data_IF_976609250496
#
_entry.id   IF_976609250496
#
_cell.length_a   1.000
_cell.length_b   1.000
_cell.length_c   1.000
_cell.angle_alpha   90.00
_cell.angle_beta   90.00
_cell.angle_gamma   90.00
#
_symmetry.space_group_name_H-M   'P 1'
#
loop_
_entity.id
_entity.type
_entity.pdbx_description
1 polymer ?
#
# COMPACT_ATOMS: atom_id res chain seq x y z
N UNK A 1 -11.08 9.63 -6.86
CA UNK A 1 -12.18 10.34 -8.34
C UNK A 1 -11.30 11.50 -7.99
N UNK A 2 -11.14 12.26 -6.70
CA UNK A 2 -10.34 13.23 -6.17
C UNK A 2 -8.89 14.23 -7.27
N UNK A 3 -8.34 12.93 -6.98
CA UNK A 3 -7.26 12.75 -7.89
C UNK A 3 -7.52 12.81 -9.44
N UNK A 4 -7.89 11.77 -9.94
CA UNK A 4 -8.36 12.35 -11.53
C UNK A 4 -8.81 13.48 -11.64
N UNK A 5 -9.86 14.27 -11.02
CA UNK A 5 -10.54 15.25 -11.38
C UNK A 5 -9.36 16.30 -11.05
N UNK A 6 -8.94 16.20 -10.27
CA UNK A 6 -7.64 17.52 -10.51
C UNK A 6 -6.66 17.23 -10.98
N UNK A 7 -6.17 16.25 -11.81
CA UNK A 7 -4.68 16.59 -12.66
C UNK A 7 -5.35 15.87 -13.97
N UNK A 8 -6.40 15.05 -14.21
CA UNK A 8 -6.02 14.58 -15.36
C UNK A 8 -6.22 15.97 -16.74
N UNK A 9 -5.84 17.09 -16.36
CA UNK A 9 -5.23 17.92 -17.27
C UNK A 9 -3.73 18.52 -17.21
N UNK A 10 -3.30 17.89 -16.10
CA UNK A 10 -1.97 18.05 -15.79
C UNK A 10 -1.16 17.41 -16.86
N UNK A 11 0.36 17.92 -17.38
CA UNK A 11 1.44 17.07 -18.20
C UNK A 11 1.83 16.11 -17.51
N UNK A 12 1.52 15.74 -15.95
CA UNK A 12 2.21 14.31 -15.34
C UNK A 12 1.12 13.78 -15.34
N UNK A 13 -0.09 13.81 -15.82
CA UNK A 13 -1.06 12.84 -15.76
C UNK A 13 -1.25 11.83 -16.84
N UNK A 14 -1.16 10.17 -16.44
CA UNK A 14 -1.10 9.26 -16.91
C UNK A 14 -2.18 8.43 -17.14
N UNK A 15 -2.84 7.53 -17.76
CA UNK A 15 -4.06 7.28 -17.82
C UNK A 15 -4.35 6.40 -16.68
N UNK A 16 -2.91 5.21 -17.12
CA UNK A 16 -2.63 4.27 -16.39
C UNK A 16 -2.58 4.07 -14.83
N UNK A 17 -2.00 5.75 -14.22
CA UNK A 17 -1.93 5.51 -12.86
C UNK A 17 -3.43 5.70 -12.41
N UNK A 18 -4.26 6.37 -12.97
CA UNK A 18 -5.91 6.58 -12.29
C UNK A 18 -6.33 5.64 -12.49
N UNK A 19 -6.24 4.25 -13.17
CA UNK A 19 -6.90 2.97 -13.82
C UNK A 19 -6.36 2.19 -12.42
N UNK A 20 -5.04 2.23 -12.23
CA UNK A 20 -4.51 1.17 -11.50
C UNK A 20 -4.95 1.77 -9.97
N UNK A 21 -4.93 3.40 -9.91
CA UNK A 21 -5.16 3.84 -8.25
C UNK A 21 -6.89 3.28 -8.00
N UNK A 22 -7.96 3.49 -8.71
CA UNK A 22 -9.09 2.49 -8.57
C UNK A 22 -9.13 1.29 -8.45
N UNK A 23 -8.52 0.39 -9.14
CA UNK A 23 -8.55 -0.82 -9.23
C UNK A 23 -7.70 -1.65 -8.33
N UNK A 24 -6.29 -0.99 -7.70
CA UNK A 24 -5.79 -1.78 -7.06
C UNK A 24 -5.70 -0.72 -5.59
N UNK A 25 -5.48 0.18 -5.46
CA UNK A 25 -5.54 1.65 -4.34
C UNK A 25 -6.92 1.44 -3.81
N UNK A 26 -8.07 1.34 -4.62
CA UNK A 26 -9.18 1.10 -3.34
C UNK A 26 -9.38 0.04 -2.94
N UNK A 27 -8.64 -0.86 -2.92
CA UNK A 27 -8.70 -2.36 -2.46
C UNK A 27 -8.21 -2.41 -1.10
N UNK A 28 -6.81 -1.35 -1.31
CA UNK A 28 -5.73 -1.19 -0.03
C UNK A 28 -6.47 -0.26 1.04
N UNK A 29 -6.57 0.76 0.05
CA UNK A 29 -7.91 2.09 1.22
C UNK A 29 -9.32 1.20 2.00
N UNK A 30 -9.73 0.68 1.40
CA UNK A 30 -10.67 0.48 2.00
C UNK A 30 -10.08 -1.32 2.99
N UNK A 31 -9.55 -1.76 2.90
CA UNK A 31 -8.84 -3.13 3.70
C UNK A 31 -7.56 -2.61 4.93
N UNK A 32 -7.36 -1.41 4.71
CA UNK A 32 -6.82 -0.78 5.55
C UNK A 32 -6.81 0.60 6.56
N UNK A 33 -6.39 0.70 7.53
CA UNK A 33 -6.13 1.71 8.68
C UNK A 33 -5.66 2.90 7.72
N UNK A 34 -4.84 2.62 7.41
CA UNK A 34 -3.93 3.87 6.62
C UNK A 34 -2.97 3.15 6.47
N UNK A 35 -1.73 3.75 4.79
CA UNK A 35 -0.98 3.82 4.52
C UNK A 35 0.11 4.71 4.58
N UNK A 36 1.55 4.27 5.03
CA UNK A 36 2.35 5.45 5.36
C UNK A 36 3.21 5.80 4.02
N UNK A 37 3.82 6.36 3.62
CA UNK A 37 5.22 6.71 2.54
C UNK A 37 5.94 7.08 3.84
N UNK A 38 7.22 6.83 3.69
CA UNK A 38 8.19 7.24 4.32
C UNK A 38 9.54 7.71 3.69
N UNK A 39 9.78 9.04 3.93
CA UNK A 39 11.22 9.48 3.61
C UNK A 39 10.82 9.37 1.88
N UNK A 40 9.37 9.95 1.18
CA UNK A 40 9.22 10.84 -0.01
C UNK A 40 9.77 12.09 0.25
N UNK A 41 10.37 12.28 -1.19
CA UNK A 41 10.66 13.26 -2.37
C UNK A 41 10.11 14.24 -2.04
N UNK A 42 8.91 14.12 -2.35
CA UNK A 42 8.04 15.19 -2.81
C UNK A 42 6.49 14.38 -1.98
N UNK A 43 6.77 14.71 -0.43
CA UNK A 43 5.27 14.35 0.21
C UNK A 43 4.18 14.90 -0.03
N UNK A 44 4.03 16.02 -0.88
CA UNK A 44 2.62 16.34 -0.96
C UNK A 44 1.94 15.66 -2.40
N UNK A 45 2.59 15.28 -2.82
CA UNK A 45 1.68 14.34 -3.95
C UNK A 45 1.51 13.10 -3.36
N UNK A 46 2.19 11.70 -2.25
CA UNK A 46 1.51 10.72 -1.47
C UNK A 46 0.28 11.51 -0.97
N UNK A 47 0.34 12.59 0.01
CA UNK A 47 -0.59 13.34 0.38
C UNK A 47 -2.09 13.74 -0.23
N UNK A 48 -1.90 13.93 -1.34
CA UNK A 48 -3.01 14.28 -2.79
C UNK A 48 -3.19 13.13 -2.72
N UNK A 49 -2.85 11.60 -2.81
CA UNK A 49 -3.12 10.66 -2.91
C UNK A 49 -3.70 9.77 -1.63
N UNK A 50 -4.48 10.63 -0.66
CA UNK A 50 -4.55 10.09 0.66
C UNK A 50 -3.74 9.49 1.48
N UNK A 51 -2.43 9.42 0.93
CA UNK A 51 -1.54 8.65 1.75
C UNK A 51 -1.02 9.25 2.90
N UNK A 52 -0.22 8.98 3.87
CA UNK A 52 -0.17 9.55 4.86
C UNK A 52 1.61 9.37 4.78
N UNK A 53 2.15 10.63 5.37
CA UNK A 53 3.59 10.86 4.93
C UNK A 53 4.49 11.10 6.45
N UNK A 54 5.94 10.43 6.50
CA UNK A 54 6.65 10.95 7.66
C UNK A 54 8.09 10.55 7.11
N UNK A 55 8.73 11.91 7.99
CA UNK A 55 10.00 11.47 7.50
C UNK A 55 10.95 10.09 7.57
N UNK A 56 10.83 9.51 8.43
CA UNK A 56 11.07 8.82 9.21
C UNK A 56 10.50 7.03 9.58
N UNK A 57 10.73 5.56 9.67
CA UNK A 57 10.18 4.87 9.50
C UNK A 57 10.05 5.05 11.28
N UNK A 58 10.52 5.08 11.94
CA UNK A 58 10.10 5.36 13.49
C UNK A 58 8.68 6.57 13.87
N UNK A 59 8.94 7.45 12.83
CA UNK A 59 7.87 8.33 13.46
C UNK A 59 6.58 7.59 12.71
N UNK A 60 7.14 7.46 11.56
CA UNK A 60 5.43 6.38 10.96
C UNK A 60 4.87 5.43 11.60
N UNK A 61 6.23 4.54 12.57
CA UNK A 61 5.91 3.42 13.49
C UNK A 61 5.37 3.68 14.72
N UNK A 62 5.77 5.03 14.84
CA UNK A 62 4.85 5.36 16.26
C UNK A 62 3.65 5.70 16.34
N UNK A 63 3.51 6.82 15.36
CA UNK A 63 2.16 7.22 14.67
C UNK A 63 1.15 6.12 14.61
N UNK A 64 1.56 5.11 13.85
CA UNK A 64 0.72 3.90 13.38
C UNK A 64 0.26 3.17 14.98
N UNK A 65 1.15 3.24 15.86
CA UNK A 65 1.24 2.23 17.25
C UNK A 65 0.49 3.17 18.45
N UNK A 66 0.26 4.24 17.97
CA UNK A 66 -0.88 5.14 18.71
C UNK A 66 -2.13 5.48 18.56
N UNK A 67 -2.22 4.95 16.97
CA UNK A 67 -3.66 5.30 16.31
C UNK A 67 -4.45 4.00 15.91
N UNK A 68 -3.49 3.19 15.83
CA UNK A 68 -4.17 2.07 15.28
C UNK A 68 -4.17 0.60 15.55
N UNK A 69 -2.59 0.54 16.21
CA UNK A 69 -2.51 -1.12 16.74
C UNK A 69 -1.98 -0.93 17.77
N UNK A 70 -1.78 0.14 18.49
CA UNK A 70 -1.82 0.03 20.14
C UNK A 70 0.29 -0.33 20.38
N UNK A 71 0.49 -0.76 21.43
CA UNK A 71 1.71 -0.75 22.19
C UNK A 71 2.20 -1.67 21.54
N UNK A 72 1.60 -2.76 20.94
CA UNK A 72 2.33 -4.40 20.43
C UNK A 72 1.94 -4.46 19.73
N UNK A 73 2.52 -4.32 18.34
CA UNK A 73 1.91 -4.65 16.77
C UNK A 73 2.62 -5.91 16.39
N UNK A 74 1.81 -6.69 15.49
CA UNK A 74 2.53 -7.62 14.78
C UNK A 74 2.96 -6.78 13.65
N UNK A 75 4.29 -7.02 13.22
CA UNK A 75 5.11 -7.03 12.04
C UNK A 75 5.66 -7.83 10.85
N UNK A 76 4.83 -7.02 9.73
CA UNK A 76 5.38 -8.66 9.03
C UNK A 76 6.66 -7.39 8.03
N UNK A 77 7.72 -7.37 7.47
CA UNK A 77 8.96 -7.09 7.13
C UNK A 77 8.76 -7.62 5.47
N UNK A 78 8.78 -7.30 5.14
CA UNK A 78 9.36 -7.51 3.00
C UNK A 78 9.95 -6.98 2.14
N UNK A 79 11.21 -7.03 2.61
CA UNK A 79 12.49 -6.26 1.94
C UNK A 79 12.66 -6.95 0.33
N UNK A 80 13.12 -5.85 -0.20
CA UNK A 80 13.36 -6.06 -1.64
C UNK A 80 12.40 -6.56 -2.38
N UNK A 81 11.03 -6.75 -1.70
CA UNK A 81 10.08 -7.58 -2.51
C UNK A 81 9.92 -7.08 -4.62
N UNK A 82 10.16 -5.97 -4.52
CA UNK A 82 10.06 -5.24 -5.67
C UNK A 82 11.66 -5.38 -6.74
N UNK A 83 13.25 -5.95 -5.90
CA UNK A 83 13.68 -5.87 -6.36
C UNK A 83 14.62 -7.06 -7.10
N UNK A 84 14.33 -8.25 -6.09
CA UNK A 84 14.55 -9.57 -6.26
C UNK A 84 14.27 -10.70 -5.53
N UNK A 85 13.04 -10.21 -4.53
CA UNK A 85 11.90 -11.56 -5.09
C UNK A 85 10.47 -11.13 -4.95
N UNK A 86 10.15 -12.16 -5.79
CA UNK A 86 8.50 -12.44 -5.85
C UNK A 86 7.88 -13.07 -4.39
N UNK A 87 7.00 -12.05 -3.79
CA UNK A 87 6.11 -12.25 -2.37
C UNK A 87 5.10 -12.23 -2.86
N UNK A 88 4.52 -13.60 -2.07
CA UNK A 88 3.27 -14.36 -2.21
C UNK A 88 3.05 -14.51 -0.79
N UNK A 89 1.82 -13.58 -0.26
CA UNK A 89 1.17 -14.17 1.00
C UNK A 89 -0.60 -14.53 0.94
N UNK A 90 0.00 -15.66 1.56
CA UNK A 90 -1.16 -16.61 1.63
C UNK A 90 -1.81 -16.56 3.00
N UNK A 91 -2.92 -16.84 2.82
CA UNK A 91 -3.80 -16.65 4.20
C UNK A 91 -3.37 -17.87 4.77
N UNK A 92 -3.78 -18.04 6.33
CA UNK A 92 -3.52 -19.47 7.49
C UNK A 92 -4.17 -20.05 7.37
N UNK A 93 -5.46 -20.03 6.90
CA UNK A 93 -6.12 -20.98 6.38
C UNK A 93 -6.39 -21.33 5.64
N UNK A 94 -6.11 -22.63 4.70
CA UNK A 94 -5.69 -23.35 3.44
C UNK A 94 -7.03 -22.94 2.23
N UNK A 95 -8.86 -23.47 3.27
CA UNK A 95 -9.38 -22.88 2.42
C UNK A 95 -9.40 -21.51 2.08
N UNK A 96 -9.10 -20.78 2.57
CA UNK A 96 -9.07 -19.12 1.88
C UNK A 96 -7.96 -18.76 0.51
N UNK A 97 -7.14 -19.93 0.54
CA UNK A 97 -6.57 -19.85 -0.67
C UNK A 97 -6.91 -20.03 -1.68
N UNK A 98 -7.45 -19.26 -2.63
CA UNK A 98 -7.70 -20.10 -3.60
C UNK A 98 -7.05 -19.42 -4.61
N UNK A 99 -6.13 -20.92 -5.63
CA UNK A 99 -5.18 -20.17 -6.36
C UNK A 99 -5.42 -18.83 -7.21
N UNK A 100 -3.95 -17.73 -7.06
CA UNK A 100 -4.75 -16.27 -7.78
C UNK A 100 -3.97 -16.93 -9.75
N UNK A 101 -4.85 -16.24 -10.33
CA UNK A 101 -4.80 -16.69 -11.68
C UNK A 101 -3.66 -16.41 -11.96
N UNK A 102 -3.05 -16.99 -12.41
CA UNK A 102 -1.26 -16.94 -13.08
C UNK A 102 -0.54 -16.68 -11.63
N UNK A 103 -0.42 -17.04 -10.45
CA UNK A 103 0.37 -16.84 -9.44
C UNK A 103 0.26 -18.28 -8.80
N UNK A 104 1.65 -18.09 -8.18
CA UNK A 104 2.24 -19.61 -7.33
C UNK A 104 1.16 -20.17 -6.65
N UNK A 105 0.61 -21.69 -6.54
CA UNK A 105 -0.56 -21.91 -5.42
C UNK A 105 0.27 -21.30 -4.31
N UNK A 106 -0.52 -21.49 -3.05
CA UNK A 106 -0.44 -20.95 -1.59
C UNK A 106 -0.47 -22.26 -1.33
N UNK A 107 0.66 -22.84 -0.49
CA UNK A 107 0.96 -23.98 0.47
C UNK A 107 2.11 -24.89 -0.49
N UNK A 108 2.86 -25.76 0.09
CA UNK A 108 3.80 -26.30 -0.96
C UNK A 108 4.69 -27.03 0.68
#
# INVERSE_FOLDING_TARGET
EEYIRKYRFANAFHPFHGFSMMSCGHLAEEHTSAIYIVGAREPGIARSMGLKTRATFEEALADAMRKYTGPNPNILALPRTFTTAAVHLCMKDPALNSAPVGGPPCGG
#
